data_IF_392572311442
#
_entry.id   IF_392572311442
#
_cell.length_a   1.000
_cell.length_b   1.000
_cell.length_c   1.000
_cell.angle_alpha   90.00
_cell.angle_beta   90.00
_cell.angle_gamma   90.00
#
_symmetry.space_group_name_H-M   'P 1'
#
loop_
_entity.id
_entity.type
_entity.pdbx_description
1 polymer ?
#
# COMPACT_ATOMS: atom_id res chain seq x y z
N UNK A 1 -21.21 -2.30 -2.97
CA UNK A 1 -20.28 -2.25 -3.13
C UNK A 1 -19.99 -2.02 -2.04
N UNK A 2 -18.71 -2.19 -1.30
CA UNK A 2 -18.03 -1.86 -0.40
C UNK A 2 -17.47 -0.50 -0.24
N UNK A 3 -17.40 0.15 0.42
CA UNK A 3 -17.09 1.72 0.34
C UNK A 3 -15.30 1.40 0.72
N UNK A 4 -14.38 1.75 0.29
CA UNK A 4 -13.07 1.96 -0.09
C UNK A 4 -12.19 2.97 0.30
N UNK A 5 -11.66 2.66 1.30
CA UNK A 5 -10.62 3.66 1.26
C UNK A 5 -9.16 3.45 0.97
N UNK A 6 -8.19 4.49 0.20
CA UNK A 6 -6.90 3.80 0.38
C UNK A 6 -6.09 5.09 1.42
N UNK A 7 -5.29 3.69 1.96
CA UNK A 7 -3.99 4.39 3.25
C UNK A 7 -3.04 4.64 2.57
N UNK A 8 -2.47 5.45 2.60
CA UNK A 8 -0.97 6.65 1.75
C UNK A 8 0.56 5.92 3.13
N UNK A 9 1.36 5.21 3.29
CA UNK A 9 2.13 5.57 4.34
C UNK A 9 3.02 6.12 3.50
N UNK A 10 3.76 7.55 4.26
CA UNK A 10 4.35 8.36 3.64
C UNK A 10 5.55 9.05 4.55
N UNK A 11 6.62 9.24 4.70
CA UNK A 11 7.93 9.82 5.44
C UNK A 11 8.59 10.73 4.21
N UNK A 12 8.74 12.40 4.86
CA UNK A 12 9.33 13.17 4.59
C UNK A 12 9.97 13.18 2.56
N UNK A 13 9.11 12.75 1.99
CA UNK A 13 9.05 12.91 0.61
C UNK A 13 7.99 13.32 0.03
N UNK A 14 7.95 15.00 -0.19
CA UNK A 14 6.66 15.35 -0.90
C UNK A 14 6.55 15.58 -2.51
N UNK A 15 7.54 15.79 -3.54
CA UNK A 15 7.89 15.59 -4.44
C UNK A 15 6.95 13.90 -5.14
N UNK A 16 7.55 13.01 -4.46
CA UNK A 16 6.81 11.50 -4.84
C UNK A 16 5.25 11.63 -4.15
N UNK A 17 4.89 11.82 -2.86
CA UNK A 17 3.40 12.11 -2.63
C UNK A 17 2.52 12.87 -3.71
N UNK A 18 3.15 14.07 -4.02
CA UNK A 18 2.38 14.97 -5.06
C UNK A 18 2.23 13.85 -5.89
N UNK A 19 3.25 13.35 -6.56
CA UNK A 19 3.30 12.60 -8.09
C UNK A 19 1.77 11.23 -7.68
N UNK A 20 2.38 10.92 -6.78
CA UNK A 20 1.05 10.00 -6.15
C UNK A 20 -0.26 10.20 -6.44
N UNK A 21 -0.40 11.22 -5.20
CA UNK A 21 -1.66 12.06 -4.74
C UNK A 21 -2.42 12.19 -6.24
N UNK A 22 -1.92 13.32 -7.10
CA UNK A 22 -1.93 13.25 -8.52
C UNK A 22 -2.58 11.74 -9.61
N UNK A 23 -1.91 10.89 -9.32
CA UNK A 23 -2.60 9.50 -10.38
C UNK A 23 -4.04 9.20 -9.37
N UNK A 24 -4.31 9.28 -8.19
CA UNK A 24 -5.99 9.35 -7.85
C UNK A 24 -6.97 10.23 -8.00
N UNK A 25 -6.94 11.44 -8.89
CA UNK A 25 -7.34 12.62 -9.10
C UNK A 25 -7.98 11.80 -10.31
N UNK A 26 -7.06 10.80 -11.33
CA UNK A 26 -7.95 10.30 -12.78
C UNK A 26 -7.96 8.78 -12.62
N UNK A 27 -8.10 7.93 -11.13
CA UNK A 27 -8.93 6.92 -11.25
C UNK A 27 -10.51 7.11 -12.28
N UNK A 28 -10.43 5.81 -12.81
CA UNK A 28 -11.87 5.08 -13.79
C UNK A 28 -13.07 5.02 -11.98
N UNK A 29 -12.42 4.70 -11.41
CA UNK A 29 -13.57 4.58 -9.80
C UNK A 29 -12.51 5.58 -8.61
N UNK A 30 -12.98 6.72 -8.49
CA UNK A 30 -12.63 7.28 -6.88
C UNK A 30 -12.43 6.20 -5.99
N UNK A 31 -11.04 6.78 -4.69
CA UNK A 31 -11.78 6.35 -3.50
C UNK A 31 -12.93 6.82 -2.33
N UNK A 32 -13.61 6.07 -2.06
CA UNK A 32 -14.75 6.94 -0.77
C UNK A 32 -14.45 7.68 -0.24
N UNK A 33 -13.01 7.53 0.31
CA UNK A 33 -11.53 8.40 1.02
C UNK A 33 -10.17 7.82 1.08
N UNK A 34 -9.37 8.83 1.17
CA UNK A 34 -7.92 8.71 1.21
C UNK A 34 -7.47 9.22 2.29
N UNK A 35 -6.76 8.24 2.97
CA UNK A 35 -6.03 8.80 4.23
C UNK A 35 -4.71 8.58 3.84
N UNK A 36 -3.69 9.79 4.72
CA UNK A 36 -2.34 9.47 4.37
C UNK A 36 -1.95 9.72 5.47
N UNK A 37 -1.08 8.08 5.92
CA UNK A 37 -0.91 7.74 7.14
C UNK A 37 0.88 8.08 7.14
N UNK A 38 0.91 9.01 7.75
CA UNK A 38 2.17 10.12 7.84
C UNK A 38 2.96 9.92 8.91
N UNK A 39 4.51 9.38 8.61
CA UNK A 39 5.56 8.73 9.88
C UNK A 39 6.26 9.75 10.55
N UNK A 40 5.96 10.86 10.80
CA UNK A 40 6.24 11.94 11.14
C UNK A 40 7.19 12.89 10.56
N UNK A 41 6.58 13.20 9.29
CA UNK A 41 7.21 14.01 8.15
C UNK A 41 6.97 15.66 8.56
N UNK A 42 7.89 16.15 8.10
CA UNK A 42 8.05 18.15 8.17
C UNK A 42 6.69 18.54 7.58
N UNK A 43 6.66 19.68 7.77
CA UNK A 43 5.47 20.66 7.10
C UNK A 43 5.24 20.51 5.58
N UNK A 44 6.42 20.64 5.04
CA UNK A 44 6.45 20.24 3.18
C UNK A 44 5.34 19.08 2.75
N UNK A 45 5.67 18.14 3.54
CA UNK A 45 4.16 17.11 3.53
C UNK A 45 2.90 17.58 3.71
N UNK A 46 2.71 18.24 4.48
CA UNK A 46 1.19 19.20 4.90
C UNK A 46 1.21 20.16 4.25
N UNK A 47 1.84 21.03 3.29
CA UNK A 47 1.96 21.98 2.69
C UNK A 47 1.46 21.27 1.19
N UNK A 48 2.18 20.16 0.36
CA UNK A 48 1.26 19.29 -0.41
C UNK A 48 -0.26 18.57 -0.10
N UNK A 49 -0.29 18.25 0.85
CA UNK A 49 -1.73 17.81 1.47
C UNK A 49 -2.66 19.09 1.29
N UNK A 50 -2.47 20.09 1.54
CA UNK A 50 -3.54 20.88 1.77
C UNK A 50 -3.98 21.39 0.18
N UNK A 51 -2.69 21.78 -0.77
CA UNK A 51 -2.90 21.73 -1.96
C UNK A 51 -3.95 20.69 -2.77
N UNK A 52 -3.63 19.28 -2.65
CA UNK A 52 -4.17 18.67 -3.03
C UNK A 52 -5.87 18.02 -2.50
N UNK A 53 -5.72 18.73 -1.17
CA UNK A 53 -7.06 18.51 -1.18
C UNK A 53 -8.14 19.76 -1.28
N UNK A 54 -7.62 20.87 -1.74
CA UNK A 54 -8.27 21.75 -2.52
C UNK A 54 -8.97 21.29 -4.14
N UNK A 55 -8.67 20.45 -4.62
CA UNK A 55 -8.70 19.67 -5.93
C UNK A 55 -9.45 18.05 -5.96
N UNK A 56 -9.18 17.66 -4.44
CA UNK A 56 -9.90 16.53 -4.45
C UNK A 56 -11.28 15.93 -4.38
N UNK A 57 -12.11 14.97 -5.34
CA UNK A 57 -13.46 15.51 -5.45
C UNK A 57 -13.95 14.67 -4.18
N UNK A 58 -13.17 13.81 -3.19
CA UNK A 58 -13.90 12.96 -2.39
C UNK A 58 -12.67 13.17 -0.92
N UNK A 59 -13.17 12.91 -0.07
CA UNK A 59 -12.94 13.35 1.91
C UNK A 59 -11.19 12.62 1.60
N UNK A 60 -10.15 13.62 2.26
CA UNK A 60 -8.87 13.52 2.04
C UNK A 60 -8.40 13.71 3.63
N UNK A 61 -8.16 12.52 4.48
CA UNK A 61 -7.96 12.62 5.76
C UNK A 61 -6.02 12.79 6.16
N UNK A 62 -5.79 13.35 7.11
CA UNK A 62 -3.94 13.50 7.47
C UNK A 62 -4.00 12.91 8.87
N UNK A 63 -3.51 11.46 9.15
CA UNK A 63 -3.16 10.68 9.85
C UNK A 63 -2.17 11.05 10.30
N UNK A 64 -1.64 11.86 11.53
CA UNK A 64 0.16 11.90 11.46
C UNK A 64 0.34 11.35 13.04
N UNK A 65 1.56 11.13 13.53
CA UNK A 65 2.39 11.44 14.57
C UNK A 65 3.98 11.51 14.27
N UNK A 66 4.03 11.91 15.72
CA UNK A 66 6.05 12.60 15.88
C UNK A 66 6.68 11.72 15.51
N UNK A 67 8.02 12.08 14.49
CA UNK A 67 9.03 11.48 13.97
C UNK A 67 9.84 10.97 15.06
N UNK A 68 9.71 9.06 15.37
CA UNK A 68 10.62 8.72 16.54
C UNK A 68 10.80 7.60 15.87
N UNK A 69 11.60 7.86 14.46
CA UNK A 69 11.64 6.89 13.52
C UNK A 69 10.64 5.71 12.65
N UNK A 70 11.60 4.86 11.99
CA UNK A 70 10.55 3.99 10.98
C UNK A 70 9.53 3.45 11.80
N UNK A 71 8.38 3.74 11.74
CA UNK A 71 6.96 2.96 12.67
C UNK A 71 5.78 3.09 11.27
N UNK A 72 5.91 2.49 10.54
CA UNK A 72 5.19 2.74 9.17
C UNK A 72 3.59 1.42 10.03
N UNK A 73 3.86 0.34 10.83
CA UNK A 73 3.39 -0.43 11.21
C UNK A 73 1.89 0.37 11.85
N UNK A 74 2.57 1.19 13.12
CA UNK A 74 1.41 2.18 13.89
C UNK A 74 1.03 3.10 13.35
N UNK A 75 1.28 4.12 12.45
CA UNK A 75 0.63 5.13 11.58
C UNK A 75 -0.37 4.22 10.52
N UNK A 76 0.01 3.42 9.97
CA UNK A 76 -0.67 2.30 9.84
C UNK A 76 -2.60 2.20 10.37
N UNK A 77 -1.62 1.25 11.38
CA UNK A 77 -2.78 1.34 12.43
C UNK A 77 -3.73 2.01 13.02
N UNK A 78 -2.88 3.21 13.20
CA UNK A 78 -3.99 4.62 13.15
C UNK A 78 -4.90 5.08 12.43
N UNK A 79 -4.12 4.80 10.79
CA UNK A 79 -5.48 5.07 9.95
C UNK A 79 -6.26 3.86 9.29
N UNK A 80 -6.00 3.00 10.30
CA UNK A 80 -7.14 2.11 10.06
C UNK A 80 -8.15 2.54 11.30
N UNK A 81 -7.57 2.43 12.27
CA UNK A 81 -8.74 3.21 12.79
C UNK A 81 -9.84 4.45 12.59
N UNK A 82 -9.10 5.48 11.92
CA UNK A 82 -9.67 6.77 11.57
C UNK A 82 -10.45 6.58 10.60
N UNK A 83 -10.43 5.66 9.53
CA UNK A 83 -10.89 4.82 8.24
C UNK A 83 -12.84 4.47 8.65
N UNK A 84 -13.62 5.17 7.70
CA UNK A 84 -15.01 4.74 8.06
C UNK A 84 -15.39 4.08 7.17
N UNK A 85 -14.62 3.28 6.07
CA UNK A 85 -14.92 2.51 5.08
C UNK A 85 -14.90 1.13 5.52
N UNK A 86 -15.38 0.00 4.91
CA UNK A 86 -15.11 -0.69 4.90
C UNK A 86 -14.17 -2.06 4.46
N UNK A 87 -13.61 -1.50 3.51
CA UNK A 87 -12.57 -2.15 2.58
C UNK A 87 -11.43 -0.91 2.40
N UNK A 88 -9.60 -1.46 2.93
CA UNK A 88 -8.74 -1.18 3.45
C UNK A 88 -7.88 -1.37 1.99
N UNK A 89 -7.43 -0.05 0.89
CA UNK A 89 -6.39 -0.67 0.40
C UNK A 89 -5.14 0.51 0.85
N UNK A 90 -4.09 -0.69 0.71
CA UNK A 90 -2.39 -0.17 1.40
C UNK A 90 -1.67 -0.08 -0.17
N UNK A 91 -0.74 1.67 0.44
CA UNK A 91 -0.01 1.62 -0.70
C UNK A 91 0.84 2.57 -0.01
N UNK A 92 2.22 2.93 -0.79
CA UNK A 92 2.97 3.79 0.08
C UNK A 92 3.05 4.92 -0.83
N UNK A 93 3.63 6.33 -0.38
CA UNK A 93 4.36 7.38 -0.85
C UNK A 93 4.82 7.61 -1.93
N UNK A 94 5.49 6.75 -2.51
CA UNK A 94 5.88 6.60 -3.98
C UNK A 94 5.65 5.40 -4.66
N UNK A 95 4.29 4.72 -4.36
CA UNK A 95 3.55 4.13 -5.47
C UNK A 95 2.23 4.76 -6.26
N UNK A 96 2.34 5.20 -7.45
CA UNK A 96 2.14 5.82 -8.76
C UNK A 96 0.94 4.93 -8.75
N UNK A 97 -0.90 5.29 -8.69
CA UNK A 97 -1.89 4.09 -9.16
C UNK A 97 -2.31 4.15 -10.39
N UNK A 98 -2.24 2.68 -11.30
CA UNK A 98 -2.43 2.81 -12.12
C UNK A 98 -3.99 3.25 -12.56
N UNK A 99 -4.42 3.46 -13.79
CA UNK A 99 -6.24 4.45 -13.54
C UNK A 99 -6.99 3.51 -13.56
N UNK A 100 -6.70 2.44 -13.13
CA UNK A 100 -7.70 1.07 -12.92
C UNK A 100 -7.66 0.48 -11.73
N UNK A 101 -6.66 1.31 -10.62
CA UNK A 101 -6.06 0.49 -9.53
C UNK A 101 -7.62 -0.04 -8.36
N UNK A 102 -7.91 1.16 -7.78
CA UNK A 102 -9.25 0.97 -7.17
C UNK A 102 -10.12 0.55 -7.64
N UNK A 103 -10.75 0.87 -8.75
CA UNK A 103 -11.53 -0.29 -9.62
C UNK A 103 -11.43 -1.74 -9.64
N UNK A 104 -10.33 -2.16 -9.83
CA UNK A 104 -9.58 -3.63 -9.74
C UNK A 104 -9.55 -3.97 -7.90
N UNK A 105 -9.28 -3.31 -7.45
CA UNK A 105 -9.43 -3.76 -5.60
C UNK A 105 -10.78 -3.97 -5.35
N UNK A 106 -11.97 -3.42 -5.83
CA UNK A 106 -13.26 -3.38 -5.62
C UNK A 106 -13.94 -4.07 -6.27
N UNK A 107 -13.63 -5.00 -7.43
CA UNK A 107 -14.27 -6.06 -8.54
C UNK A 107 -13.55 -6.94 -7.41
N UNK A 108 -12.65 -7.05 -6.92
CA UNK A 108 -11.63 -8.00 -6.58
C UNK A 108 -12.02 -8.53 -4.80
N UNK A 109 -12.45 -7.73 -4.72
CA UNK A 109 -12.85 -7.88 -3.08
C UNK A 109 -13.70 -8.71 -2.88
N UNK A 110 -13.36 -10.03 -2.01
CA UNK A 110 -14.37 -10.69 -1.02
C UNK A 110 -14.56 -11.34 0.40
N UNK A 111 -15.41 -11.66 0.24
CA UNK A 111 -15.43 -11.66 2.19
C UNK A 111 -14.64 -12.79 2.21
N UNK A 112 -13.39 -12.96 3.63
CA UNK A 112 -12.89 -14.23 3.42
C UNK A 112 -11.64 -14.34 2.75
N UNK A 113 -11.07 -13.02 1.96
CA UNK A 113 -10.38 -13.01 1.40
C UNK A 113 -9.65 -11.38 1.35
N UNK A 114 -7.48 -11.17 1.18
CA UNK A 114 -6.82 -10.25 1.12
C UNK A 114 -6.37 -10.50 -0.11
N UNK A 115 -5.99 -9.62 -0.73
CA UNK A 115 -5.63 -8.72 -2.03
C UNK A 115 -4.28 -8.56 -2.17
N UNK A 116 -3.43 -9.21 -3.06
CA UNK A 116 -1.78 -8.25 -3.17
C UNK A 116 -1.90 -8.51 -4.55
N UNK A 117 -1.38 -7.20 -5.01
CA UNK A 117 -1.09 -6.84 -6.31
C UNK A 117 0.31 -6.60 -6.93
N UNK A 118 0.75 -6.22 -7.89
CA UNK A 118 2.20 -6.09 -8.56
C UNK A 118 2.65 -4.52 -8.69
N UNK A 119 4.12 -4.13 -8.42
CA UNK A 119 4.58 -3.05 -8.99
C UNK A 119 4.62 -2.93 -10.07
N UNK A 120 5.42 -2.09 -11.15
CA UNK A 120 5.84 -1.94 -11.96
C UNK A 120 7.02 -0.93 -11.70
N UNK A 121 8.47 -1.40 -11.50
CA UNK A 121 9.51 -0.52 -11.04
C UNK A 121 9.90 0.31 -12.17
N UNK A 122 9.91 1.62 -11.60
CA UNK A 122 10.72 2.64 -12.46
C UNK A 122 11.94 2.83 -12.23
N UNK A 123 13.05 3.26 -13.84
CA UNK A 123 14.56 3.50 -13.11
C UNK A 123 14.86 4.66 -12.72
N UNK A 124 15.87 4.94 -11.92
CA UNK A 124 16.49 5.90 -10.90
C UNK A 124 16.19 6.91 -11.89
N UNK A 125 16.68 7.12 -13.45
CA UNK A 125 16.73 7.72 -14.16
C UNK A 125 15.48 8.35 -15.03
N UNK A 126 14.59 7.33 -14.74
CA UNK A 126 13.10 8.28 -15.31
C UNK A 126 12.17 8.48 -13.78
N UNK A 127 12.68 8.05 -12.82
CA UNK A 127 12.13 8.65 -11.44
C UNK A 127 12.22 10.03 -11.38
N UNK A 128 13.43 10.58 -11.40
CA UNK A 128 13.73 11.87 -11.39
C UNK A 128 13.25 12.91 -11.99
N UNK A 129 12.89 12.39 -13.65
CA UNK A 129 12.12 13.07 -14.80
C UNK A 129 11.06 12.97 -14.43
N UNK A 130 10.19 11.97 -13.89
CA UNK A 130 8.79 12.25 -13.22
C UNK A 130 8.83 13.16 -11.99
N UNK A 131 9.23 13.44 -11.45
CA UNK A 131 9.41 14.11 -9.87
C UNK A 131 9.46 15.64 -10.43
N UNK A 132 10.74 16.01 -11.05
CA UNK A 132 11.24 16.87 -11.88
C UNK A 132 10.42 18.01 -12.90
N UNK A 133 9.43 17.04 -14.05
CA UNK A 133 8.82 17.55 -14.78
C UNK A 133 7.09 16.95 -14.68
N UNK A 134 6.78 16.91 -13.54
CA UNK A 134 5.40 16.47 -13.34
C UNK A 134 4.88 15.26 -14.40
N UNK A 135 5.52 14.08 -14.62
CA UNK A 135 5.17 13.92 -15.78
C UNK A 135 3.92 12.66 -15.14
N UNK A 136 2.68 12.80 -15.40
CA UNK A 136 1.42 12.21 -15.35
C UNK A 136 1.46 10.96 -15.71
N UNK A 137 2.03 9.97 -15.23
CA UNK A 137 2.46 7.85 -15.77
C UNK A 137 1.22 8.12 -15.48
N UNK A 138 0.48 7.46 -14.23
CA UNK A 138 -0.97 7.55 -14.66
C UNK A 138 -1.47 8.05 -15.16
N UNK A 139 -1.63 8.78 -16.24
CA UNK A 139 -2.36 8.97 -17.59
C UNK A 139 -2.17 8.59 -19.11
N UNK A 140 -1.16 7.58 -19.07
CA UNK A 140 -0.01 6.94 -20.21
C UNK A 140 -1.32 6.63 -20.48
N UNK A 141 -1.05 6.23 -22.26
CA UNK A 141 -1.41 5.33 -22.98
C UNK A 141 -0.75 3.75 -23.43
N UNK A 142 -1.50 2.70 -23.75
CA UNK A 142 -0.45 1.77 -24.37
C UNK A 142 0.99 2.28 -25.15
N UNK A 143 0.71 2.90 -26.25
CA UNK A 143 1.82 3.48 -26.83
C UNK A 143 3.20 3.46 -25.94
N UNK A 144 2.36 4.68 -24.57
CA UNK A 144 3.54 5.59 -23.97
C UNK A 144 4.47 4.51 -22.88
N UNK A 145 3.45 3.26 -22.45
CA UNK A 145 4.11 2.16 -22.04
C UNK A 145 4.71 0.98 -22.40
N UNK A 146 4.87 1.22 -23.54
CA UNK A 146 5.57 0.32 -24.68
C UNK A 146 6.32 0.74 -25.00
N UNK A 147 6.46 1.99 -25.13
CA UNK A 147 7.74 3.51 -25.61
C UNK A 147 8.96 3.27 -24.11
N UNK A 148 8.16 3.61 -22.83
CA UNK A 148 9.02 3.86 -21.80
C UNK A 148 9.55 2.19 -21.57
N UNK A 149 8.87 1.14 -21.34
CA UNK A 149 9.52 -0.17 -21.62
C UNK A 149 10.77 -0.40 -22.89
N UNK A 150 10.57 -0.27 -23.85
CA UNK A 150 11.57 0.15 -25.26
C UNK A 150 12.73 0.84 -24.70
N UNK A 151 12.65 2.16 -24.01
CA UNK A 151 13.49 3.05 -22.99
C UNK A 151 13.84 2.87 -22.24
N UNK A 152 13.80 1.08 -21.71
CA UNK A 152 14.30 0.91 -20.62
C UNK A 152 14.04 1.73 -18.69
N UNK A 153 12.93 2.88 -19.43
CA UNK A 153 12.64 3.31 -18.42
C UNK A 153 11.19 2.87 -17.17
N UNK A 154 10.82 1.47 -17.27
CA UNK A 154 10.19 0.51 -16.42
C UNK A 154 10.55 -0.36 -16.74
N UNK A 155 10.50 -1.53 -15.66
CA UNK A 155 11.19 -2.85 -15.76
C UNK A 155 10.53 -4.20 -16.62
N UNK A 156 9.16 -3.90 -16.98
CA UNK A 156 7.84 -4.63 -17.25
C UNK A 156 6.80 -4.21 -17.85
N UNK A 157 6.26 -4.32 -18.82
CA UNK A 157 4.82 -4.31 -18.90
C UNK A 157 3.54 -5.44 -18.28
N UNK A 158 3.79 -6.23 -18.02
CA UNK A 158 3.00 -7.45 -18.24
C UNK A 158 2.04 -7.34 -16.69
N UNK A 159 2.42 -6.64 -15.70
CA UNK A 159 1.92 -6.50 -14.96
C UNK A 159 0.14 -5.40 -14.93
N UNK A 160 0.38 -4.91 -16.27
CA UNK A 160 -0.09 -3.48 -17.18
C UNK A 160 -1.51 -3.75 -17.92
N UNK A 161 -1.32 -5.56 -18.30
CA UNK A 161 -2.46 -6.03 -18.68
C UNK A 161 -3.32 -6.35 -18.11
N UNK A 162 -4.63 -5.87 -18.36
CA UNK A 162 -5.82 -6.28 -17.08
C UNK A 162 -6.46 -7.98 -18.12
N UNK A 163 -5.23 -8.90 -17.24
CA UNK A 163 -5.92 -10.07 -17.79
C UNK A 163 -6.82 -10.55 -16.87
N UNK A 164 -8.05 -11.13 -17.31
CA UNK A 164 -8.98 -11.41 -16.96
C UNK A 164 -9.14 -12.90 -15.73
N UNK A 165 -8.01 -12.76 -15.13
CA UNK A 165 -7.98 -14.11 -14.52
C UNK A 165 -9.12 -14.61 -13.88
N UNK A 166 -9.47 -15.80 -13.73
CA UNK A 166 -10.53 -16.59 -13.01
C UNK A 166 -10.14 -16.96 -12.05
N UNK A 167 -11.28 -17.02 -10.91
CA UNK A 167 -11.06 -17.02 -9.43
C UNK A 167 -10.06 -18.34 -9.12
N UNK A 168 -10.41 -19.36 -9.88
CA UNK A 168 -9.40 -20.55 -9.33
C UNK A 168 -8.17 -20.04 -9.90
N UNK A 169 -7.54 -19.62 -10.53
CA UNK A 169 -5.87 -19.11 -11.01
C UNK A 169 -5.61 -17.88 -9.98
N UNK A 170 -6.58 -17.20 -9.53
CA UNK A 170 -6.38 -16.03 -8.10
C UNK A 170 -5.97 -16.60 -7.06
N UNK A 171 -6.52 -17.90 -6.86
CA UNK A 171 -6.95 -18.44 -5.41
C UNK A 171 -5.37 -19.75 -5.15
N UNK A 172 -5.14 -19.89 -6.14
CA UNK A 172 -3.97 -20.80 -5.84
C UNK A 172 -2.95 -20.70 -5.06
N UNK A 173 -2.72 -19.71 -4.35
CA UNK A 173 -1.30 -19.50 -3.55
C UNK A 173 -2.51 -18.74 -2.21
N UNK A 174 -3.54 -19.45 -1.83
CA UNK A 174 -4.14 -18.85 -0.94
C UNK A 174 -3.21 -18.84 0.28
N UNK A 175 -2.86 -19.61 0.75
CA UNK A 175 -2.09 -19.63 2.14
C UNK A 175 -0.57 -19.28 1.73
N UNK A 176 -0.40 -18.66 0.94
CA UNK A 176 1.40 -17.92 1.10
C UNK A 176 1.15 -16.85 1.04
N UNK A 177 1.73 -16.62 2.28
CA UNK A 177 2.00 -15.36 3.00
C UNK A 177 3.44 -14.62 2.26
N UNK A 178 4.41 -14.82 1.66
CA UNK A 178 6.01 -14.75 1.23
C UNK A 178 5.46 -13.93 -0.19
N UNK A 179 5.83 -12.43 -0.15
CA UNK A 179 6.01 -11.84 -1.17
C UNK A 179 4.38 -10.58 -1.16
N UNK A 180 3.51 -10.94 -0.64
CA UNK A 180 2.30 -9.87 0.26
C UNK A 180 3.21 -8.63 0.40
N UNK A 181 2.86 -7.50 -0.35
CA UNK A 181 3.35 -6.23 0.77
C UNK A 181 2.23 -4.95 0.52
N UNK A 182 2.19 -4.32 1.57
CA UNK A 182 1.73 -3.30 1.69
C UNK A 182 1.56 -2.25 0.64
N UNK A 183 2.68 -2.06 0.09
CA UNK A 183 2.56 -0.93 -1.35
C UNK A 183 1.31 -1.26 -2.33
N UNK A 184 0.83 -2.51 -2.26
CA UNK A 184 -0.62 -2.81 -2.77
C UNK A 184 -0.87 -4.14 -2.22
N UNK A 185 -1.68 -4.27 -1.40
CA UNK A 185 -2.45 -4.98 -0.29
C UNK A 185 -3.73 -4.20 -0.49
N UNK A 186 -4.70 -4.87 0.00
CA UNK A 186 -5.97 -4.65 0.60
C UNK A 186 -6.57 -6.17 1.35
N UNK A 187 -7.55 -5.52 2.01
CA UNK A 187 -8.14 -6.43 3.44
C UNK A 187 -9.76 -5.86 3.90
N UNK A 188 -10.69 -6.41 4.46
CA UNK A 188 -11.56 -5.76 4.60
C UNK A 188 -11.16 -5.15 6.38
N UNK A 189 -11.65 -3.89 6.59
CA UNK A 189 -11.02 -3.82 7.49
C UNK A 189 -11.93 -4.45 8.95
N UNK A 190 -12.85 -5.00 9.35
CA UNK A 190 -13.07 -6.29 10.07
C UNK A 190 -12.31 -6.99 10.46
N UNK A 191 -11.28 -7.29 9.22
CA UNK A 191 -10.47 -8.91 9.54
C UNK A 191 -9.10 -8.08 10.00
N UNK A 192 -8.75 -6.65 9.27
CA UNK A 192 -7.81 -6.30 10.02
C UNK A 192 -7.73 -5.62 11.87
N UNK A 193 -9.00 -5.61 11.95
CA UNK A 193 -9.48 -5.23 13.60
C UNK A 193 -9.31 -6.68 14.51
N UNK A 194 -9.63 -7.61 13.81
CA UNK A 194 -9.88 -8.91 14.33
C UNK A 194 -8.27 -9.61 14.46
N UNK A 195 -7.33 -9.21 13.72
CA UNK A 195 -5.57 -9.75 13.91
C UNK A 195 -5.52 -8.82 14.93
N UNK A 196 -5.61 -7.67 14.98
CA UNK A 196 -4.98 -6.26 16.13
C UNK A 196 -4.60 -5.11 15.09
N UNK A 197 -4.25 -5.46 14.17
CA UNK A 197 -3.95 -4.47 12.62
C UNK A 197 -2.12 -5.54 13.05
N UNK A 198 -1.48 -4.25 12.30
CA UNK A 198 0.36 -4.36 12.31
C UNK A 198 0.81 -4.30 13.60
N UNK A 199 1.88 -5.52 14.18
CA UNK A 199 2.47 -5.29 15.01
C UNK A 199 3.45 -4.32 15.44
N UNK A 200 3.26 -3.69 15.90
CA UNK A 200 4.11 -2.13 16.30
C UNK A 200 5.44 -2.78 17.33
N UNK A 201 6.15 -3.55 17.40
CA UNK A 201 7.21 -4.05 18.03
C UNK A 201 7.85 -4.09 16.23
N UNK A 202 7.48 -4.48 15.24
CA UNK A 202 8.03 -4.19 14.33
C UNK A 202 8.24 -2.70 14.04
N UNK A 203 9.96 -2.39 14.19
CA UNK A 203 10.29 -0.98 14.05
C UNK A 203 11.43 -0.96 13.00
N UNK A 204 11.85 0.01 12.17
CA UNK A 204 12.47 -0.13 10.60
C UNK A 204 11.97 -0.67 10.14
N UNK A 205 12.44 -0.82 8.92
CA UNK A 205 12.22 -1.55 7.37
C UNK A 205 12.18 -3.30 8.01
N UNK A 206 11.43 -3.69 7.43
CA UNK A 206 10.44 -4.92 6.44
C UNK A 206 9.97 -5.81 7.74
N UNK A 207 9.37 -6.88 7.49
CA UNK A 207 8.34 -7.99 8.13
C UNK A 207 7.33 -7.59 8.59
N UNK A 208 7.23 -6.46 8.83
CA UNK A 208 5.57 -6.27 8.90
C UNK A 208 5.07 -6.44 8.16
N UNK A 209 4.55 -6.67 6.96
CA UNK A 209 3.92 -7.19 6.44
C UNK A 209 3.78 -8.45 6.37
N UNK A 210 4.89 -9.10 6.39
CA UNK A 210 4.86 -10.20 6.44
C UNK A 210 4.04 -11.13 7.63
N UNK A 211 4.51 -10.72 8.82
CA UNK A 211 3.76 -10.69 10.20
C UNK A 211 1.89 -10.33 9.96
N UNK A 212 1.91 -9.24 9.35
CA UNK A 212 0.41 -9.31 9.02
C UNK A 212 0.07 -10.25 8.35
N UNK A 213 0.17 -10.76 7.31
CA UNK A 213 -0.83 -11.51 6.31
C UNK A 213 -0.71 -12.57 6.44
N UNK A 214 1.05 -13.62 7.62
CA UNK A 214 0.95 -14.92 8.18
C UNK A 214 -0.44 -14.72 9.61
N UNK A 215 -1.07 -14.09 9.86
CA UNK A 215 -1.48 -13.62 11.24
C UNK A 215 -3.31 -13.91 10.27
N UNK A 216 -3.26 -12.92 9.32
CA UNK A 216 -4.49 -13.27 8.67
C UNK A 216 -5.08 -14.63 7.95
N UNK A 217 -3.62 -15.22 7.65
CA UNK A 217 -3.84 -16.70 6.84
C UNK A 217 -4.33 -17.16 8.12
N UNK A 218 -3.90 -17.32 9.33
CA UNK A 218 -4.64 -18.02 10.11
C UNK A 218 -5.67 -18.07 11.14
N UNK A 219 -6.12 -16.56 10.89
CA UNK A 219 -7.64 -16.39 11.31
C UNK A 219 -8.40 -16.62 9.93
N UNK A 220 -8.14 -17.61 9.08
CA UNK A 220 -8.76 -18.09 8.13
C UNK A 220 -9.19 -17.15 7.10
N UNK A 221 -8.43 -15.69 6.95
CA UNK A 221 -8.37 -14.61 5.36
C UNK A 221 -7.61 -15.29 4.88
N UNK A 222 -7.88 -15.66 3.50
CA UNK A 222 -6.71 -16.01 2.55
C UNK A 222 -6.30 -15.22 1.68
N UNK A 223 -5.39 -15.27 0.88
CA UNK A 223 -4.82 -14.84 -0.26
C UNK A 223 -5.59 -14.73 -1.31
N UNK A 224 -5.86 -13.70 -2.36
CA UNK A 224 -6.27 -13.22 -3.66
C UNK A 224 -5.63 -13.10 -4.30
N UNK A 225 -4.77 -13.51 -5.27
CA UNK A 225 -3.75 -12.91 -6.09
C UNK A 225 -4.42 -11.68 -7.13
N UNK A 226 -4.02 -10.13 -6.80
CA UNK A 226 -4.14 -9.08 -7.57
C UNK A 226 -3.39 -9.09 -9.14
N UNK A 227 -2.30 -9.89 -8.93
CA UNK A 227 -1.81 -9.68 -10.48
C UNK A 227 -2.68 -9.61 -11.62
N UNK A 228 -1.92 -8.89 -12.30
CA UNK A 228 -2.80 -8.68 -13.96
C UNK A 228 -4.00 -7.72 -13.68
N UNK A 229 -4.20 -6.68 -12.57
CA UNK A 229 -5.61 -6.54 -12.29
C UNK A 229 -5.28 -5.07 -11.50
N UNK A 230 -4.67 -5.24 -10.29
CA UNK A 230 -4.33 -3.87 -9.59
C UNK A 230 -2.49 -4.06 -9.78
N UNK A 231 -1.86 -2.67 -10.12
CA UNK A 231 -0.70 -2.52 -10.89
C UNK A 231 -0.68 -1.35 -10.70
N UNK A 232 1.13 -0.64 -9.58
CA UNK A 232 1.30 0.93 -9.10
C UNK A 232 2.25 0.87 -9.39
N UNK A 233 2.98 2.10 -10.34
CA UNK A 233 4.16 2.36 -10.37
C UNK A 233 5.18 2.92 -9.18
N UNK A 234 6.12 2.08 -9.04
CA UNK A 234 7.26 2.42 -7.92
C UNK A 234 8.13 3.43 -8.63
N UNK A 235 7.88 4.54 -7.62
CA UNK A 235 9.16 5.53 -7.94
C UNK A 235 10.72 5.06 -7.58
N UNK A 236 11.86 5.41 -8.02
CA UNK A 236 13.08 5.00 -7.74
C UNK A 236 13.23 5.67 -6.35
N UNK A 237 13.98 4.87 -5.44
CA UNK A 237 14.64 5.12 -4.33
C UNK A 237 15.78 4.84 -3.85
N UNK A 238 16.46 5.12 -3.02
CA UNK A 238 17.56 4.33 -2.26
C UNK A 238 17.05 3.57 -0.88
N UNK A 239 17.38 2.21 -0.92
CA UNK A 239 16.70 1.22 0.08
C UNK A 239 16.94 1.76 1.11
N UNK A 240 16.34 1.77 2.02
CA UNK A 240 16.12 2.22 3.45
C UNK A 240 16.97 1.57 4.29
N UNK A 241 17.76 1.89 5.66
CA UNK A 241 18.43 1.13 6.30
C UNK A 241 18.00 0.32 6.88
N UNK A 242 18.82 -0.95 6.59
CA UNK A 242 18.38 -2.40 7.25
C UNK A 242 18.88 -2.56 8.38
N UNK A 243 19.06 -2.06 9.34
CA UNK A 243 19.68 -2.38 10.84
C UNK A 243 18.72 -2.96 11.90
N UNK A 244 17.54 -2.61 11.50
CA UNK A 244 16.75 -3.24 12.07
C UNK A 244 15.93 -5.15 10.95
N UNK A 245 16.58 -5.07 10.30
CA UNK A 245 16.10 -6.33 9.56
C UNK A 245 16.40 -7.52 10.17
N UNK A 246 17.40 -7.97 10.59
CA UNK A 246 18.00 -9.27 11.22
C UNK A 246 16.99 -9.44 12.46
N UNK A 247 16.30 -8.31 13.46
CA UNK A 247 16.02 -8.58 14.16
C UNK A 247 14.17 -8.89 14.07
N UNK A 248 13.93 -7.86 12.86
CA UNK A 248 12.92 -8.18 12.71
C UNK A 248 12.53 -9.53 11.73
N UNK A 249 13.32 -9.99 11.04
CA UNK A 249 13.29 -11.02 10.58
C UNK A 249 13.36 -12.70 11.87
N UNK A 250 13.76 -12.43 13.17
CA UNK A 250 13.75 -13.37 14.36
C UNK A 250 12.36 -12.86 14.84
N UNK A 251 12.07 -11.88 14.86
CA UNK A 251 10.56 -11.55 15.32
C UNK A 251 9.29 -12.16 14.37
N UNK A 252 9.53 -12.40 13.00
CA UNK A 252 9.04 -13.20 12.20
C UNK A 252 9.17 -14.90 12.22
N UNK A 253 10.09 -15.32 12.50
CA UNK A 253 10.73 -16.60 12.79
C UNK A 253 9.79 -17.36 14.38
N UNK A 254 9.83 -16.12 15.11
CA UNK A 254 9.20 -16.46 16.13
C UNK A 254 7.77 -16.29 15.92
N UNK A 255 6.92 -15.38 15.32
CA UNK A 255 5.66 -15.78 14.95
C UNK A 255 5.73 -17.31 13.82
N UNK A 256 6.22 -17.85 12.88
CA UNK A 256 6.61 -18.87 12.06
C UNK A 256 5.98 -20.18 13.44
N UNK A 257 6.80 -19.75 14.26
CA UNK A 257 6.73 -21.61 15.45
C UNK A 257 5.69 -21.20 16.54
N UNK A 258 4.54 -20.36 16.48
CA UNK A 258 3.96 -19.94 17.18
C UNK A 258 2.34 -20.43 16.40
N UNK A 259 1.44 -20.21 17.08
CA UNK A 259 0.10 -20.33 16.59
C UNK A 259 -0.82 -18.84 16.32
N UNK A 260 0.28 -17.95 16.83
CA UNK A 260 -0.46 -16.79 17.01
C UNK A 260 -0.84 -15.82 15.77
N UNK A 261 -2.46 -15.52 16.20
CA UNK A 261 -3.09 -14.34 15.20
C UNK A 261 -3.01 -13.21 15.37
N UNK A 262 -3.22 -12.50 16.74
CA UNK A 262 -3.09 -11.50 16.82
C UNK A 262 -1.81 -10.42 17.58
N UNK A 263 -1.94 -9.72 16.43
CA UNK A 263 -0.38 -9.03 17.34
C UNK A 263 -0.08 -8.73 18.71
N UNK A 264 0.95 -8.74 19.06
CA UNK A 264 1.16 -8.24 20.75
C UNK A 264 0.98 -6.61 21.14
N UNK A 265 1.68 -6.12 20.31
CA UNK A 265 1.28 -4.52 20.43
C UNK A 265 0.45 -3.93 19.22
N UNK A 266 -0.80 -3.95 18.90
CA UNK A 266 -1.71 -3.19 18.01
C UNK A 266 -2.54 -2.33 17.94
N UNK A 267 -3.44 -1.83 17.33
CA UNK A 267 -4.81 -1.51 17.27
C UNK A 267 -5.20 -0.99 18.63
N UNK A 268 -5.63 -2.13 19.36
CA UNK A 268 -6.26 -2.10 21.15
C UNK A 268 -5.21 -1.32 22.19
N UNK A 269 -3.84 -1.90 21.86
CA UNK A 269 -3.03 -1.11 22.77
C UNK A 269 -2.55 0.15 22.62
N UNK A 270 -2.99 0.86 21.36
CA UNK A 270 -2.88 2.16 20.62
C UNK A 270 -3.71 3.27 21.44
N UNK A 271 -5.02 2.54 21.75
CA UNK A 271 -5.65 3.27 22.24
C UNK A 271 -5.83 3.80 23.77
N UNK A 272 -4.53 2.88 24.23
CA UNK A 272 -4.57 2.96 26.30
C UNK A 272 -2.95 3.66 26.46
N UNK A 273 -2.57 4.98 25.35
CA UNK A 273 -1.37 5.13 25.63
C UNK A 273 -1.66 6.79 24.70
#
# INVERSE_FOLDING_TARGET
MPRIAVIITTYNWPAALEAVLTGYLSQSRPPDELIIADDGSTDETREVLDHFRSQAPFPVKHVWHADEGFRAGAIRNRAIQDSEADYLVFTDGDCIPAPWFIAAHARLAETGWFLSGNRVLLSEKFSREVLEQKIPVSNWTWSDWIQSRRRKQINRLLPLFQIPLGTRYRRRLARQWEGAKTCNLSAWKQDLLAVNGFDEDYTGWGMEDSDLVLRLIRSGIYHKDARFAAAVFHIWHRENSRDQLAENQRRLQQLIETDRIRARIGIEQAQSA
#
